data_IF_445416163600
#
_entry.id   IF_445416163600
#
_cell.length_a   1.000
_cell.length_b   1.000
_cell.length_c   1.000
_cell.angle_alpha   90.00
_cell.angle_beta   90.00
_cell.angle_gamma   90.00
#
_symmetry.space_group_name_H-M   'P 1'
#
loop_
_entity.id
_entity.type
_entity.pdbx_description
1 polymer ?
#
# COMPACT_ATOMS: atom_id res chain seq x y z
N UNK A 1 37.48 62.28 45.31
CA UNK A 1 39.01 62.78 44.05
C UNK A 1 40.28 61.54 44.74
N UNK A 2 40.07 60.20 43.63
CA UNK A 2 39.73 59.83 43.25
C UNK A 2 39.52 58.24 43.43
N UNK A 3 38.19 57.44 43.36
CA UNK A 3 38.86 55.95 43.38
C UNK A 3 39.02 55.52 41.96
N UNK A 4 40.30 54.42 41.98
CA UNK A 4 40.67 53.88 40.72
C UNK A 4 39.90 52.44 40.18
N UNK A 5 39.35 53.31 39.02
CA UNK A 5 38.32 51.70 38.28
C UNK A 5 39.80 50.50 37.95
N UNK A 6 39.32 49.50 38.42
CA UNK A 6 40.01 48.35 37.80
C UNK A 6 38.75 47.71 37.25
N UNK A 7 38.58 47.49 35.87
CA UNK A 7 37.95 46.62 34.83
C UNK A 7 38.21 44.98 34.97
N UNK A 8 37.30 44.50 35.29
CA UNK A 8 37.22 43.07 35.61
C UNK A 8 36.76 42.51 33.96
N UNK A 9 37.23 42.20 33.49
CA UNK A 9 36.63 41.67 32.01
C UNK A 9 35.71 40.08 32.66
N UNK A 10 34.64 40.14 32.44
CA UNK A 10 34.20 39.01 32.95
C UNK A 10 34.19 38.13 31.30
N UNK A 11 34.72 37.09 31.47
CA UNK A 11 34.25 36.34 29.72
C UNK A 11 33.19 35.37 30.23
N UNK A 12 32.40 35.45 29.68
CA UNK A 12 31.24 34.76 29.31
C UNK A 12 31.06 33.54 28.98
N UNK A 13 31.48 33.11 29.48
CA UNK A 13 31.66 31.38 28.88
C UNK A 13 30.44 30.79 28.40
N UNK A 14 29.69 31.50 27.23
CA UNK A 14 28.85 31.08 26.37
C UNK A 14 28.84 29.13 26.45
N UNK A 15 28.49 28.63 27.59
CA UNK A 15 28.27 27.07 27.07
C UNK A 15 27.07 26.98 26.06
N UNK A 16 27.34 27.19 24.91
CA UNK A 16 26.27 26.64 24.12
C UNK A 16 25.74 24.41 24.55
N UNK A 17 24.88 24.89 25.48
CA UNK A 17 23.84 23.80 25.45
C UNK A 17 23.55 22.80 24.05
N UNK A 18 24.72 22.03 23.60
CA UNK A 18 24.68 21.15 22.20
C UNK A 18 23.06 20.31 22.31
N UNK A 19 22.30 21.13 22.37
CA UNK A 19 20.99 20.14 22.49
C UNK A 19 21.12 18.75 21.00
N UNK A 20 20.95 18.05 21.41
CA UNK A 20 20.98 16.89 20.11
C UNK A 20 20.11 16.95 18.58
N UNK A 21 20.69 16.34 18.17
CA UNK A 21 19.93 16.66 16.77
C UNK A 21 18.48 16.79 17.26
N UNK A 22 17.35 17.08 16.69
CA UNK A 22 16.30 16.14 16.55
C UNK A 22 16.17 15.38 15.40
N UNK A 23 15.02 14.36 16.10
CA UNK A 23 14.56 12.83 15.00
C UNK A 23 13.27 13.11 14.75
N UNK A 24 13.04 12.16 13.82
CA UNK A 24 12.30 12.72 12.69
C UNK A 24 11.63 10.76 12.16
N UNK A 25 10.77 10.35 12.85
CA UNK A 25 10.32 8.72 12.34
C UNK A 25 8.97 8.88 12.11
N UNK A 26 8.70 8.22 10.93
CA UNK A 26 7.63 7.25 10.56
C UNK A 26 7.22 6.10 11.06
N UNK A 27 6.24 5.61 11.18
CA UNK A 27 6.07 4.29 11.49
C UNK A 27 4.72 3.60 10.53
N UNK A 28 5.29 2.82 9.67
CA UNK A 28 5.06 1.69 8.75
C UNK A 28 4.43 0.41 9.08
N UNK A 29 3.59 -0.73 8.35
CA UNK A 29 3.30 -1.95 9.14
C UNK A 29 1.74 -1.86 8.94
N UNK A 30 1.48 -3.35 8.89
CA UNK A 30 0.18 -4.15 8.63
C UNK A 30 -0.77 -3.26 10.05
N UNK A 31 -1.90 -3.75 9.77
CA UNK A 31 -3.13 -3.11 10.73
C UNK A 31 -2.76 -4.03 12.48
N UNK A 32 -3.22 -3.50 13.31
CA UNK A 32 -2.58 -4.02 14.38
C UNK A 32 -1.22 -4.71 14.90
N UNK A 33 -0.24 -4.50 14.05
CA UNK A 33 1.26 -4.61 14.24
C UNK A 33 2.02 -3.70 15.03
N UNK A 34 1.46 -2.84 15.89
CA UNK A 34 1.33 -2.60 17.49
C UNK A 34 1.97 -0.89 16.90
N UNK A 35 1.95 -0.54 15.94
CA UNK A 35 2.60 1.24 15.70
C UNK A 35 2.33 2.01 16.87
N UNK A 36 0.90 2.42 16.99
CA UNK A 36 0.86 3.65 17.96
C UNK A 36 1.18 2.92 19.36
N UNK A 37 1.30 1.69 19.64
CA UNK A 37 1.83 1.48 21.05
C UNK A 37 3.45 1.72 20.96
N UNK A 38 4.39 1.35 19.72
CA UNK A 38 5.38 1.24 19.51
C UNK A 38 5.84 3.22 19.40
N UNK A 39 5.12 3.98 18.92
CA UNK A 39 5.10 5.06 18.97
C UNK A 39 5.23 6.01 20.42
N UNK A 40 4.23 5.55 21.00
CA UNK A 40 3.74 5.65 22.61
C UNK A 40 4.89 5.27 23.36
N UNK A 41 5.48 4.54 23.39
CA UNK A 41 7.14 3.51 24.07
C UNK A 41 8.13 4.96 23.36
N UNK A 42 8.35 5.12 22.51
CA UNK A 42 9.48 5.89 21.60
C UNK A 42 9.01 6.75 22.47
N UNK A 43 7.94 7.70 22.44
CA UNK A 43 7.81 9.32 22.98
C UNK A 43 7.72 9.07 25.17
N UNK A 44 7.94 7.93 25.25
CA UNK A 44 7.51 7.44 26.85
C UNK A 44 6.31 8.04 27.57
N UNK A 45 5.23 8.19 26.23
CA UNK A 45 3.93 8.62 27.09
C UNK A 45 2.73 8.17 26.09
N UNK A 46 1.60 7.98 26.51
CA UNK A 46 0.65 7.67 25.79
C UNK A 46 -0.25 8.86 25.07
N UNK A 47 0.05 9.50 23.75
CA UNK A 47 -0.05 10.63 22.70
C UNK A 47 -0.76 9.96 21.37
N UNK A 48 -0.67 8.86 21.35
CA UNK A 48 -1.35 7.89 20.25
C UNK A 48 -2.29 7.40 20.89
N UNK A 49 -3.48 6.47 20.16
CA UNK A 49 -4.63 6.07 20.39
C UNK A 49 -4.71 5.07 21.20
N UNK A 50 -5.79 4.59 21.88
CA UNK A 50 -5.04 3.19 22.73
C UNK A 50 -5.01 2.20 21.98
N UNK A 51 -4.74 0.94 22.32
CA UNK A 51 -5.35 -0.54 21.74
C UNK A 51 -6.37 -0.69 21.92
N UNK A 52 -7.05 -1.05 20.35
CA UNK A 52 -8.05 -1.49 19.81
C UNK A 52 -8.51 -0.10 18.44
N UNK A 53 -7.83 0.77 18.59
CA UNK A 53 -8.38 1.96 18.25
C UNK A 53 -8.00 1.99 17.09
N UNK A 54 -8.48 1.84 15.85
CA UNK A 54 -7.66 1.99 14.28
C UNK A 54 -7.56 3.09 13.93
N UNK A 55 -5.92 3.58 14.01
CA UNK A 55 -5.76 4.84 12.88
C UNK A 55 -6.13 4.89 11.56
N UNK A 56 -6.56 5.81 11.32
CA UNK A 56 -7.73 6.29 9.91
C UNK A 56 -6.27 6.98 9.08
N UNK A 57 -6.13 8.17 9.59
CA UNK A 57 -5.16 9.14 8.87
C UNK A 57 -3.91 9.10 9.85
N UNK A 58 -2.48 9.39 8.96
CA UNK A 58 -1.31 9.75 9.36
C UNK A 58 -1.30 10.98 10.64
N UNK A 59 -1.09 10.64 11.94
CA UNK A 59 -1.03 11.72 13.01
C UNK A 59 0.61 12.07 13.58
N UNK A 60 0.82 13.05 13.21
CA UNK A 60 2.07 13.20 14.10
C UNK A 60 1.63 13.88 16.04
N UNK A 61 2.88 14.13 16.67
CA UNK A 61 3.36 13.24 17.87
C UNK A 61 4.69 14.06 17.82
N UNK A 62 4.66 14.61 18.88
CA UNK A 62 6.33 14.88 19.48
C UNK A 62 7.10 15.33 20.92
N UNK A 63 8.27 14.96 21.12
CA UNK A 63 8.31 15.22 22.37
C UNK A 63 9.70 15.20 22.76
N UNK A 64 9.86 15.62 23.68
CA UNK A 64 11.72 15.59 24.21
C UNK A 64 12.08 14.28 25.00
N UNK A 65 12.70 13.84 24.41
CA UNK A 65 13.23 12.28 24.78
C UNK A 65 14.56 12.48 25.03
N UNK A 66 15.59 11.92 25.64
CA UNK A 66 16.93 11.69 25.98
C UNK A 66 17.14 13.31 25.25
N UNK A 67 16.88 14.35 26.29
CA UNK A 67 17.71 15.61 26.00
C UNK A 67 17.46 16.16 24.34
N UNK A 68 16.88 15.59 23.40
CA UNK A 68 15.95 16.06 22.23
C UNK A 68 14.98 16.24 21.66
N UNK A 69 14.75 16.70 20.66
CA UNK A 69 13.47 16.11 20.21
C UNK A 69 12.78 15.35 19.47
N UNK A 70 12.29 14.88 19.66
CA UNK A 70 11.72 13.25 18.58
C UNK A 70 10.18 13.49 18.32
N UNK A 71 10.06 13.57 16.85
CA UNK A 71 8.75 13.44 16.32
C UNK A 71 8.34 12.07 16.10
N UNK A 72 7.24 11.57 15.83
CA UNK A 72 6.51 10.18 15.41
C UNK A 72 5.58 10.63 14.73
N UNK A 73 5.51 9.57 13.70
CA UNK A 73 4.38 9.65 12.75
C UNK A 73 3.56 8.43 12.52
N UNK A 74 2.55 8.35 13.36
CA UNK A 74 1.54 6.66 13.10
C UNK A 74 1.18 7.02 11.75
N UNK A 75 1.41 6.07 11.35
CA UNK A 75 0.73 6.09 9.86
C UNK A 75 -0.98 4.98 9.93
N UNK A 76 -1.93 4.77 9.45
CA UNK A 76 -2.50 3.78 8.86
C UNK A 76 -2.33 2.50 8.35
N UNK A 77 -2.28 1.42 9.35
CA UNK A 77 -1.81 -0.21 8.76
C UNK A 77 -2.69 -0.90 7.07
N UNK A 78 -1.67 -1.09 6.82
CA UNK A 78 -2.50 -2.22 5.35
C UNK A 78 -2.67 -3.48 5.69
N UNK A 79 -3.56 -3.76 5.05
CA UNK A 79 -3.89 -5.54 5.30
C UNK A 79 -2.92 -6.60 4.25
N UNK A 80 -2.57 -8.08 4.48
CA UNK A 80 -1.59 -8.47 4.05
C UNK A 80 -2.08 -8.64 2.85
N UNK A 81 -2.68 -7.84 1.70
CA UNK A 81 -2.13 -8.00 0.79
C UNK A 81 -1.15 -7.07 -0.11
N UNK A 82 -0.70 -7.55 -0.97
CA UNK A 82 0.53 -6.59 -1.54
C UNK A 82 -0.41 -4.80 -1.46
N UNK A 83 0.00 -4.12 -2.04
CA UNK A 83 0.31 -2.29 -2.00
C UNK A 83 -0.79 -1.79 -2.74
N UNK A 84 -0.84 -2.74 -4.15
CA UNK A 84 -1.63 -2.70 -4.99
C UNK A 84 -3.25 -3.39 -4.97
N UNK A 85 -3.26 -4.44 -4.14
CA UNK A 85 -4.79 -5.39 -3.23
C UNK A 85 -4.85 -4.02 -2.03
N UNK A 86 -4.28 -3.36 -1.46
CA UNK A 86 -4.62 -2.27 -0.13
C UNK A 86 -4.97 -0.99 -0.91
N UNK A 87 -6.57 -0.85 0.31
CA UNK A 87 -6.82 0.33 -0.16
C UNK A 87 -6.41 1.91 -0.50
N UNK A 88 -6.64 2.64 -1.53
CA UNK A 88 -5.63 3.53 -2.26
C UNK A 88 -5.72 4.45 -1.31
N UNK A 89 -7.00 4.95 0.17
CA UNK A 89 -6.61 5.45 0.83
C UNK A 89 -5.48 5.56 1.86
N UNK A 90 -4.90 4.11 2.36
CA UNK A 90 -4.11 3.93 3.27
C UNK A 90 -2.35 3.65 2.34
N UNK A 91 -2.62 3.73 1.12
CA UNK A 91 -1.25 3.63 0.22
C UNK A 91 -1.33 5.42 0.77
N UNK A 92 -1.82 6.28 -0.16
CA UNK A 92 -1.84 7.86 0.12
C UNK A 92 -1.42 8.13 1.63
N UNK A 93 -2.10 7.88 3.09
CA UNK A 93 -2.01 8.31 4.26
C UNK A 93 -0.56 7.47 4.40
N UNK A 94 0.08 6.45 3.82
CA UNK A 94 1.29 6.47 4.52
C UNK A 94 2.51 7.29 3.84
N UNK A 95 2.09 7.88 2.10
CA UNK A 95 3.21 8.87 1.29
C UNK A 95 2.89 10.38 2.31
N UNK A 96 1.79 10.80 2.60
CA UNK A 96 0.89 12.03 3.35
C UNK A 96 1.67 12.08 4.66
N UNK A 97 2.23 10.82 4.90
CA UNK A 97 2.72 10.86 6.78
C UNK A 97 4.48 11.09 6.38
N UNK A 98 4.37 11.08 5.34
CA UNK A 98 6.15 11.77 5.05
C UNK A 98 6.31 12.93 5.28
N UNK A 99 4.95 13.82 4.52
CA UNK A 99 5.21 15.02 4.78
C UNK A 99 4.78 15.94 6.07
N UNK A 100 4.60 14.94 6.92
CA UNK A 100 4.17 15.52 8.30
C UNK A 100 5.41 15.79 9.19
N UNK A 101 6.77 14.92 8.50
CA UNK A 101 8.03 15.05 9.22
C UNK A 101 8.88 15.74 8.46
N UNK A 102 8.32 16.98 8.17
CA UNK A 102 9.60 17.99 7.07
C UNK A 102 10.77 18.48 8.01
N UNK A 103 12.01 18.60 6.96
CA UNK A 103 11.80 18.39 6.03
C UNK A 103 11.61 16.36 4.98
N UNK A 104 11.75 16.16 6.08
CA UNK A 104 11.66 14.63 5.57
C UNK A 104 11.61 13.39 6.66
N UNK A 105 11.45 12.56 6.89
CA UNK A 105 11.58 11.54 8.35
C UNK A 105 13.13 11.21 8.12
N UNK A 106 13.84 10.98 9.38
CA UNK A 106 15.57 10.40 9.13
C UNK A 106 15.37 8.99 9.27
N UNK A 107 14.15 8.26 9.86
CA UNK A 107 14.08 6.91 9.65
C UNK A 107 12.78 6.66 9.74
N UNK A 108 12.62 4.82 8.79
CA UNK A 108 11.21 4.52 8.57
C UNK A 108 11.36 3.52 10.17
N UNK A 109 10.19 3.04 10.20
CA UNK A 109 10.49 1.95 11.26
C UNK A 109 9.16 1.30 10.56
N UNK A 110 9.72 0.13 9.85
CA UNK A 110 8.51 -0.94 9.72
C UNK A 110 8.38 -1.74 10.80
N UNK A 111 6.99 -1.90 11.22
CA UNK A 111 6.43 -2.64 12.51
C UNK A 111 5.85 -3.55 11.66
N UNK A 112 6.44 -4.72 12.73
CA UNK A 112 6.24 -6.13 12.03
C UNK A 112 5.87 -6.93 13.06
N UNK A 113 4.82 -7.45 13.67
CA UNK A 113 4.65 -8.49 14.53
C UNK A 113 5.08 -9.93 14.80
N UNK A 114 6.13 -10.01 15.40
CA UNK A 114 6.81 -11.53 15.32
C UNK A 114 5.54 -12.30 15.32
N UNK A 115 5.06 -12.99 14.39
CA UNK A 115 4.65 -14.16 14.34
C UNK A 115 4.98 -15.37 14.14
N UNK A 116 4.60 -16.44 13.98
CA UNK A 116 5.11 -18.10 14.16
C UNK A 116 5.04 -18.41 12.49
N UNK A 117 4.47 -17.01 11.68
CA UNK A 117 4.33 -17.54 10.13
C UNK A 117 4.21 -16.64 9.35
N UNK A 118 5.38 -15.55 9.03
CA UNK A 118 6.05 -14.44 8.44
C UNK A 118 5.43 -15.10 7.22
N UNK A 119 4.84 -14.98 6.49
CA UNK A 119 4.29 -15.60 4.98
C UNK A 119 4.72 -14.50 3.53
N UNK A 120 5.14 -15.25 2.88
CA UNK A 120 5.83 -14.52 1.25
C UNK A 120 5.03 -13.44 0.68
N UNK A 121 3.79 -13.38 1.27
CA UNK A 121 2.33 -12.78 0.75
C UNK A 121 2.60 -11.56 1.89
N UNK A 122 2.91 -11.80 3.44
CA UNK A 122 3.27 -10.29 4.12
C UNK A 122 4.60 -9.75 3.93
N UNK A 123 5.62 -10.13 4.16
CA UNK A 123 6.50 -9.88 3.22
C UNK A 123 6.67 -8.98 1.80
N UNK A 124 5.98 -9.55 0.83
CA UNK A 124 5.56 -9.15 -0.60
C UNK A 124 5.02 -7.58 0.24
N UNK A 125 3.69 -7.41 0.90
CA UNK A 125 3.00 -6.69 1.42
C UNK A 125 3.71 -5.17 2.04
N UNK A 126 4.98 -5.93 2.99
CA UNK A 126 5.86 -5.11 3.64
C UNK A 126 6.48 -4.52 2.77
N UNK A 127 6.78 -5.29 1.61
CA UNK A 127 7.91 -4.42 0.76
C UNK A 127 7.84 -3.55 -0.22
N UNK A 128 6.57 -3.45 -0.81
CA UNK A 128 5.90 -2.92 -1.71
C UNK A 128 5.07 -1.38 -0.88
N UNK A 129 4.85 -1.61 0.83
CA UNK A 129 4.67 -0.70 1.00
C UNK A 129 5.67 0.53 1.75
N UNK A 130 7.01 0.34 1.96
CA UNK A 130 8.41 0.74 1.69
C UNK A 130 8.74 1.55 0.18
N UNK A 131 8.29 0.90 -0.73
CA UNK A 131 8.23 1.29 -1.76
C UNK A 131 7.51 2.37 -2.16
N UNK A 132 6.40 2.82 -1.71
CA UNK A 132 5.89 3.40 -1.81
C UNK A 132 6.29 5.04 -1.54
N UNK A 133 7.45 4.50 -0.52
CA UNK A 133 8.54 5.73 -0.15
C UNK A 133 9.13 6.33 -1.19
N UNK A 134 9.69 5.44 -2.20
CA UNK A 134 11.14 6.02 -3.01
C UNK A 134 11.68 4.36 -2.79
N UNK A 135 12.61 4.38 -3.69
CA UNK A 135 13.67 3.23 -2.99
C UNK A 135 14.77 3.61 -2.34
N UNK A 136 14.97 4.93 -2.18
CA UNK A 136 15.95 5.11 -1.13
C UNK A 136 15.31 5.36 0.07
N UNK A 137 14.32 5.30 0.58
CA UNK A 137 13.46 5.00 2.15
C UNK A 137 13.76 3.50 2.38
N UNK A 138 15.02 2.85 1.67
CA UNK A 138 15.06 1.37 2.23
C UNK A 138 16.45 1.56 2.77
N UNK A 139 17.13 2.09 2.42
CA UNK A 139 18.38 3.20 3.33
C UNK A 139 17.81 3.61 4.37
N UNK A 140 16.62 3.98 4.83
CA UNK A 140 16.18 4.52 5.97
C UNK A 140 15.88 3.74 6.77
N UNK A 141 15.69 2.55 6.69
CA UNK A 141 14.18 1.30 7.00
C UNK A 141 15.06 0.96 8.26
N UNK A 142 14.22 0.65 9.55
CA UNK A 142 14.66 -0.24 10.41
C UNK A 142 13.23 -1.78 10.39
N UNK A 143 13.56 -2.54 10.82
CA UNK A 143 12.50 -3.72 10.80
C UNK A 143 12.46 -3.87 12.08
N UNK A 144 11.30 -3.11 12.81
CA UNK A 144 10.91 -3.30 14.58
C UNK A 144 9.66 -3.84 14.59
N UNK A 145 10.49 -5.73 14.98
CA UNK A 145 9.76 -6.59 15.78
C UNK A 145 8.93 -6.39 16.52
N UNK A 146 7.12 -6.68 16.71
CA UNK A 146 6.66 -6.25 17.98
C UNK A 146 6.49 -7.77 18.64
N UNK A 147 6.80 -7.94 20.03
CA UNK A 147 6.85 -9.42 20.37
C UNK A 147 5.69 -8.95 21.49
N UNK A 148 4.72 -10.10 21.25
CA UNK A 148 3.79 -10.28 22.24
C UNK A 148 4.23 -11.49 22.64
N UNK A 149 3.82 -11.61 24.30
CA UNK A 149 3.41 -12.69 25.06
C UNK A 149 4.58 -13.61 25.24
N UNK A 150 5.54 -13.73 26.04
CA UNK A 150 7.25 -13.89 25.87
C UNK A 150 7.30 -14.94 24.66
N UNK A 151 7.04 -15.05 23.69
CA UNK A 151 7.55 -15.36 22.79
C UNK A 151 8.95 -16.00 22.73
N UNK A 152 9.40 -14.45 22.54
CA UNK A 152 10.94 -15.21 22.88
C UNK A 152 11.68 -15.89 24.29
N UNK A 153 10.72 -16.82 24.80
CA UNK A 153 11.31 -17.67 26.13
C UNK A 153 12.88 -18.53 26.16
N UNK A 154 12.37 -19.07 25.02
CA UNK A 154 13.68 -20.15 24.67
C UNK A 154 14.37 -19.70 23.62
N UNK A 155 13.85 -19.24 22.63
CA UNK A 155 14.65 -18.42 21.43
C UNK A 155 14.76 -17.04 21.46
N UNK A 156 16.37 -16.80 20.40
CA UNK A 156 16.91 -15.02 20.16
C UNK A 156 15.87 -14.79 19.39
N UNK A 157 16.29 -13.51 19.04
CA UNK A 157 15.24 -13.02 17.69
C UNK A 157 16.06 -13.11 16.40
N UNK A 158 16.81 -13.24 16.58
CA UNK A 158 18.35 -13.60 15.75
C UNK A 158 18.05 -15.40 14.85
N UNK A 159 17.64 -16.12 15.98
CA UNK A 159 17.38 -17.56 15.87
C UNK A 159 15.75 -16.99 14.66
N UNK A 160 14.67 -16.96 15.40
CA UNK A 160 13.76 -16.35 14.78
C UNK A 160 13.63 -15.84 13.54
N UNK A 161 14.48 -14.65 13.07
CA UNK A 161 14.94 -14.52 12.07
C UNK A 161 15.45 -15.62 10.87
N UNK A 162 16.62 -15.92 11.44
CA UNK A 162 17.06 -16.98 10.62
C UNK A 162 16.79 -18.48 10.59
N UNK A 163 15.44 -18.54 10.86
CA UNK A 163 14.54 -19.84 10.60
C UNK A 163 13.28 -19.09 9.49
N UNK A 164 13.55 -18.24 9.33
CA UNK A 164 12.37 -17.67 8.09
C UNK A 164 13.63 -17.12 7.13
N UNK A 165 13.03 -17.81 5.87
CA UNK A 165 13.07 -17.13 4.28
C UNK A 165 12.95 -15.72 4.42
N UNK A 166 11.66 -15.58 5.05
CA UNK A 166 10.80 -14.48 4.71
C UNK A 166 11.47 -13.28 5.16
N UNK A 167 11.62 -13.56 6.52
CA UNK A 167 12.42 -12.67 7.30
C UNK A 167 13.79 -12.36 7.34
N UNK A 168 14.58 -12.91 6.81
CA UNK A 168 15.74 -13.06 6.80
C UNK A 168 15.87 -11.76 5.60
N UNK A 169 14.99 -12.24 4.24
CA UNK A 169 15.27 -11.20 3.00
C UNK A 169 14.22 -9.87 3.16
N UNK A 170 13.35 -9.82 4.31
CA UNK A 170 13.22 -8.51 4.17
C UNK A 170 13.81 -7.87 5.17
N UNK A 171 15.03 -8.38 5.77
CA UNK A 171 15.79 -7.69 6.79
C UNK A 171 16.99 -7.52 5.99
N UNK A 172 17.18 -8.22 5.03
CA UNK A 172 18.33 -8.34 4.15
C UNK A 172 17.99 -6.83 2.84
N UNK A 173 16.79 -6.39 2.75
CA UNK A 173 16.25 -5.45 2.12
C UNK A 173 16.67 -3.97 2.85
N UNK A 174 16.26 -4.47 4.37
CA UNK A 174 16.44 -3.07 4.87
C UNK A 174 18.01 -3.35 5.24
N UNK A 175 19.01 -3.61 4.48
CA UNK A 175 20.57 -3.64 4.59
C UNK A 175 20.98 -4.35 6.32
N UNK A 176 20.39 -5.51 6.78
CA UNK A 176 20.40 -6.60 7.97
C UNK A 176 19.96 -5.50 9.53
N UNK A 177 19.35 -4.22 9.29
CA UNK A 177 18.59 -3.38 10.11
C UNK A 177 17.53 -4.13 10.86
N UNK A 178 17.18 -4.56 12.21
CA UNK A 178 16.67 -4.62 12.46
C UNK A 178 16.18 -4.88 14.29
N UNK A 179 15.67 -4.59 15.17
CA UNK A 179 15.04 -4.60 16.47
C UNK A 179 13.77 -5.32 17.17
N UNK A 180 13.88 -5.82 17.64
CA UNK A 180 12.89 -5.68 18.75
C UNK A 180 12.51 -5.00 19.97
N UNK A 181 10.87 -4.63 20.30
CA UNK A 181 10.33 -4.69 20.94
C UNK A 181 9.44 -5.32 21.69
N UNK A 182 10.03 -5.00 22.93
CA UNK A 182 8.88 -5.95 24.10
C UNK A 182 8.30 -5.16 24.73
N UNK A 183 7.05 -5.81 25.09
CA UNK A 183 5.93 -5.23 26.08
C UNK A 183 6.41 -4.65 27.28
N UNK A 184 5.49 -3.61 28.15
CA UNK A 184 6.39 -3.14 29.49
C UNK A 184 6.74 -3.76 30.97
N UNK A 185 7.61 -4.49 30.28
CA UNK A 185 8.61 -4.93 31.27
C UNK A 185 10.21 -3.74 31.78
N UNK A 186 10.65 -3.97 32.08
CA UNK A 186 11.97 -3.58 32.46
C UNK A 186 12.83 -2.93 31.14
N UNK A 187 12.88 -4.37 30.61
CA UNK A 187 13.43 -4.41 29.07
C UNK A 187 13.34 -3.81 28.55
N UNK A 188 11.89 -3.13 28.66
CA UNK A 188 11.40 -1.53 27.45
C UNK A 188 11.83 -0.43 27.39
N UNK A 189 12.40 -0.19 28.50
CA UNK A 189 13.52 0.96 28.51
C UNK A 189 14.99 0.99 27.46
N UNK A 190 15.45 -0.19 28.29
CA UNK A 190 16.63 -0.35 27.61
C UNK A 190 16.42 -0.24 25.84
N UNK A 191 15.31 -1.31 25.43
CA UNK A 191 15.22 -1.78 24.35
C UNK A 191 14.39 -0.29 23.39
N UNK A 192 13.98 0.92 23.97
CA UNK A 192 13.59 2.10 23.20
C UNK A 192 15.32 2.96 23.32
N UNK A 193 15.67 2.78 24.15
CA UNK A 193 18.11 3.72 24.26
C UNK A 193 18.06 2.71 22.73
N UNK A 194 18.57 1.41 22.99
CA UNK A 194 19.07 0.29 22.04
C UNK A 194 18.05 0.92 20.27
N UNK A 195 17.18 0.85 20.27
CA UNK A 195 16.98 1.70 18.87
C UNK A 195 17.14 2.89 18.82
N UNK A 196 16.86 3.77 19.59
CA UNK A 196 17.39 5.54 19.16
C UNK A 196 18.75 5.04 18.91
N UNK A 197 19.58 4.40 19.92
CA UNK A 197 20.75 4.43 19.39
C UNK A 197 21.07 4.05 18.00
N UNK A 198 20.55 2.35 17.45
CA UNK A 198 20.64 2.51 16.19
C UNK A 198 19.73 3.00 14.84
N UNK A 199 19.00 3.76 15.53
CA UNK A 199 18.62 4.87 14.70
C UNK A 199 19.67 6.07 14.31
N UNK A 200 19.97 6.69 15.40
CA UNK A 200 21.37 7.56 15.15
C UNK A 200 22.54 6.98 14.23
N UNK A 201 22.78 5.50 14.60
CA UNK A 201 23.58 4.98 13.80
C UNK A 201 23.67 4.54 12.25
N UNK A 202 22.52 4.54 11.96
CA UNK A 202 21.81 4.81 10.43
C UNK A 202 21.91 6.12 9.69
N UNK A 203 21.43 7.25 10.52
CA UNK A 203 21.61 8.17 10.27
C UNK A 203 22.86 9.05 9.28
N UNK A 204 23.53 8.31 10.78
CA UNK A 204 25.45 8.48 10.63
C UNK A 204 25.58 8.36 9.29
N UNK A 205 25.28 6.69 9.40
CA UNK A 205 25.47 6.38 8.12
C UNK A 205 25.61 6.81 6.75
N UNK A 206 23.91 7.24 6.69
CA UNK A 206 23.37 8.08 5.90
C UNK A 206 23.78 9.29 5.63
N UNK A 207 24.65 9.83 6.33
CA UNK A 207 25.50 10.85 6.48
C UNK A 207 24.84 12.12 6.67
N UNK A 208 23.53 12.28 7.98
CA UNK A 208 22.63 12.71 7.89
C UNK A 208 21.38 13.37 6.85
N UNK A 209 21.63 12.42 5.91
CA UNK A 209 20.63 13.16 4.77
C UNK A 209 18.85 12.37 5.58
N UNK A 210 18.10 12.88 4.97
CA UNK A 210 16.89 12.55 5.10
C UNK A 210 15.83 12.08 3.82
N UNK A 211 15.34 11.13 3.90
CA UNK A 211 13.93 11.03 3.33
C UNK A 211 13.37 12.32 2.69
N UNK A 212 13.56 12.82 2.01
CA UNK A 212 13.37 14.40 1.31
C UNK A 212 11.62 13.95 1.35
N UNK A 213 10.33 14.63 1.93
CA UNK A 213 9.23 14.97 1.44
C UNK A 213 8.87 15.19 0.26
N UNK A 214 9.19 16.43 -0.28
CA UNK A 214 9.34 16.70 -1.50
C UNK A 214 9.52 15.48 -2.45
N UNK A 215 10.73 15.16 -3.20
CA UNK A 215 11.01 14.19 -4.05
C UNK A 215 10.06 12.69 -3.85
N UNK A 216 9.49 11.97 -2.20
CA UNK A 216 8.60 10.82 -1.80
C UNK A 216 7.05 11.58 -2.50
N UNK A 217 6.97 12.85 -2.32
CA UNK A 217 5.38 13.15 -2.77
C UNK A 217 5.58 13.31 -4.03
N UNK A 218 6.69 13.98 -4.90
CA UNK A 218 6.63 13.82 -6.77
C UNK A 218 6.45 12.41 -6.99
N UNK A 219 7.45 11.09 -6.87
CA UNK A 219 7.16 10.48 -7.21
C UNK A 219 5.97 9.19 -7.00
N UNK A 220 5.29 9.58 -6.08
CA UNK A 220 4.07 8.97 -5.36
C UNK A 220 2.85 9.82 -6.47
N UNK A 221 2.86 10.95 -6.63
CA UNK A 221 2.29 11.71 -8.00
C UNK A 221 2.34 10.69 -9.23
N UNK A 222 3.85 10.96 -9.52
CA UNK A 222 3.85 10.55 -10.96
C UNK A 222 3.69 9.13 -10.58
N UNK A 223 3.76 7.97 -9.75
CA UNK A 223 3.27 6.63 -10.12
C UNK A 223 1.25 6.19 -10.03
N UNK A 224 1.37 7.37 -9.13
CA UNK A 224 -0.58 7.29 -9.22
C UNK A 224 -1.06 8.01 -10.98
N UNK A 225 -0.11 8.59 -11.51
CA UNK A 225 -0.86 9.11 -12.85
C UNK A 225 -0.38 8.42 -13.68
N UNK A 226 0.47 7.28 -13.72
CA UNK A 226 1.08 6.29 -14.95
C UNK A 226 0.00 5.10 -14.45
N UNK A 227 -0.26 4.51 -13.09
CA UNK A 227 -1.16 3.86 -12.38
C UNK A 227 -2.43 4.30 -13.38
N UNK A 228 -3.41 5.51 -13.63
CA UNK A 228 -4.76 5.96 -13.69
C UNK A 228 -4.22 5.48 -15.47
N UNK A 229 -3.26 6.36 -16.24
CA UNK A 229 -2.94 6.08 -17.50
C UNK A 229 -3.09 4.94 -18.05
N UNK A 230 -2.21 4.05 -17.42
CA UNK A 230 -2.24 2.38 -17.71
C UNK A 230 -3.95 1.68 -17.91
N UNK A 231 -4.68 2.44 -16.48
CA UNK A 231 -6.13 1.95 -16.55
C UNK A 231 -6.99 2.29 -17.31
N UNK A 232 -7.10 3.43 -18.09
CA UNK A 232 -7.44 4.35 -19.60
C UNK A 232 -7.28 3.73 -20.65
N UNK A 233 -5.77 3.12 -21.02
CA UNK A 233 -5.29 2.82 -21.84
C UNK A 233 -6.29 1.22 -22.02
N UNK A 234 -6.10 0.11 -21.09
CA UNK A 234 -6.71 -0.78 -20.78
C UNK A 234 -8.38 -0.79 -21.14
N UNK A 235 -9.32 0.10 -20.24
CA UNK A 235 -9.92 0.44 -20.42
C UNK A 235 -10.93 0.54 -22.49
N UNK A 236 -9.62 1.61 -22.57
CA UNK A 236 -10.27 1.92 -24.28
C UNK A 236 -9.87 0.70 -24.68
N UNK A 237 -9.05 0.18 -24.59
CA UNK A 237 -8.62 -1.73 -25.03
C UNK A 237 -9.58 -2.69 -25.00
N UNK A 238 -10.47 -2.85 -24.01
CA UNK A 238 -11.53 -3.64 -23.90
C UNK A 238 -12.70 -3.08 -24.33
N UNK A 239 -13.17 -1.86 -24.71
CA UNK A 239 -13.66 -1.23 -25.19
C UNK A 239 -14.05 -1.48 -26.73
N UNK A 240 -12.83 -1.22 -27.44
CA UNK A 240 -12.31 -1.47 -28.62
C UNK A 240 -12.68 -2.78 -29.44
N UNK A 241 -11.99 -3.76 -28.42
CA UNK A 241 -12.38 -5.24 -28.54
C UNK A 241 -14.00 -5.68 -27.91
N UNK A 242 -14.76 -4.91 -27.32
CA UNK A 242 -16.03 -5.20 -26.87
C UNK A 242 -16.71 -4.74 -28.48
N UNK A 243 -16.39 -3.58 -29.24
CA UNK A 243 -16.93 -3.21 -30.60
C UNK A 243 -16.86 -4.18 -31.44
N UNK A 244 -15.24 -4.59 -31.30
CA UNK A 244 -15.10 -5.90 -32.67
C UNK A 244 -16.05 -6.98 -32.49
N UNK A 245 -16.10 -7.86 -31.46
CA UNK A 245 -16.88 -8.38 -30.95
C UNK A 245 -18.20 -8.45 -31.29
N UNK A 246 -18.79 -7.14 -31.18
CA UNK A 246 -20.16 -6.91 -31.32
C UNK A 246 -20.58 -6.29 -32.77
N UNK A 247 -19.56 -5.97 -33.36
CA UNK A 247 -19.63 -6.07 -34.89
C UNK A 247 -19.67 -7.47 -35.53
N UNK A 248 -18.51 -8.36 -35.37
CA UNK A 248 -18.41 -9.93 -35.63
C UNK A 248 -19.65 -10.65 -35.35
N UNK A 249 -20.45 -10.54 -34.32
CA UNK A 249 -21.78 -11.16 -33.65
C UNK A 249 -22.85 -10.48 -34.92
N UNK A 250 -23.02 -9.23 -35.17
CA UNK A 250 -23.96 -9.24 -35.99
C UNK A 250 -23.84 -9.14 -37.43
N UNK A 251 -22.57 -9.56 -37.95
CA UNK A 251 -22.19 -9.90 -39.37
C UNK A 251 -22.84 -11.47 -39.37
N UNK A 252 -21.94 -11.73 -38.40
CA UNK A 252 -22.80 -13.60 -38.56
C UNK A 252 -24.88 -13.93 -38.42
N UNK A 253 -24.76 -12.96 -37.59
CA UNK A 253 -26.75 -12.96 -37.39
C UNK A 253 -27.03 -12.62 -39.13
N UNK A 254 -26.04 -11.56 -39.38
CA UNK A 254 -26.59 -11.30 -40.34
C UNK A 254 -26.77 -12.10 -41.97
N UNK A 255 -25.83 -13.00 -41.70
CA UNK A 255 -25.66 -14.24 -42.99
C UNK A 255 -25.95 -15.84 -42.23
N UNK A 256 -26.78 -15.96 -40.83
CA UNK A 256 -27.62 -16.85 -40.56
C UNK A 256 -28.91 -16.20 -40.97
N UNK A 257 -29.44 -14.95 -41.18
CA UNK A 257 -30.87 -14.55 -41.61
C UNK A 257 -30.95 -14.90 -43.10
N UNK A 258 -29.94 -14.71 -43.97
CA UNK A 258 -29.69 -14.87 -45.11
C UNK A 258 -29.44 -16.27 -45.73
N UNK A 259 -29.17 -16.59 -45.10
CA UNK A 259 -29.14 -18.36 -45.36
C UNK A 259 -30.61 -19.58 -44.99
N UNK A 260 -31.08 -19.09 -43.81
CA UNK A 260 -32.33 -19.20 -43.82
C UNK A 260 -33.43 -18.61 -45.01
N UNK A 261 -33.47 -17.48 -45.27
CA UNK A 261 -33.99 -16.78 -46.46
C UNK A 261 -33.73 -17.61 -48.09
N UNK A 262 -32.92 -17.75 -48.24
CA UNK A 262 -32.38 -18.54 -49.19
C UNK A 262 -32.58 -20.13 -49.58
N UNK A 263 -32.77 -20.95 -47.84
CA UNK A 263 -33.35 -22.43 -47.81
C UNK A 263 -34.61 -22.52 -48.18
N UNK A 264 -35.61 -20.93 -47.55
CA UNK A 264 -37.08 -21.51 -48.26
C UNK A 264 -37.23 -21.26 -49.37
N UNK A 265 -37.24 -21.63 -50.49
CA UNK A 265 -37.66 -22.00 -51.85
C UNK A 265 -38.92 -22.29 -51.95
N UNK A 266 -40.10 -21.25 -51.76
CA UNK A 266 -41.64 -21.96 -51.71
C UNK A 266 -42.43 -20.58 -51.07
N UNK A 267 -42.96 -19.53 -51.60
CA UNK A 267 -44.22 -18.60 -51.39
C UNK A 267 -44.29 -18.34 -49.93
N UNK A 268 -43.98 -16.98 -49.52
CA UNK A 268 -44.25 -16.24 -48.59
C UNK A 268 -45.64 -15.75 -48.14
N UNK A 269 -46.40 -16.12 -47.25
CA UNK A 269 -47.87 -15.66 -46.83
C UNK A 269 -47.70 -14.48 -45.81
N UNK A 270 -48.05 -13.30 -45.90
CA UNK A 270 -48.30 -12.37 -45.13
C UNK A 270 -48.12 -12.51 -43.30
N UNK A 271 -48.36 -13.82 -42.79
CA UNK A 271 -48.73 -14.37 -41.39
C UNK A 271 -46.70 -14.70 -41.26
N UNK A 272 -46.43 -15.43 -42.26
CA UNK A 272 -44.84 -15.65 -42.24
C UNK A 272 -44.16 -14.31 -41.85
N UNK A 273 -44.24 -13.21 -42.51
CA UNK A 273 -43.83 -11.69 -43.04
C UNK A 273 -44.39 -11.19 -41.65
N UNK A 274 -45.08 -10.99 -40.90
CA UNK A 274 -45.85 -10.82 -39.96
C UNK A 274 -44.77 -11.25 -38.31
N UNK A 275 -44.90 -12.44 -38.63
CA UNK A 275 -44.23 -13.58 -37.47
C UNK A 275 -42.95 -12.46 -37.57
N UNK A 276 -41.63 -12.42 -38.47
CA UNK A 276 -40.53 -12.32 -38.45
C UNK A 276 -40.35 -10.60 -38.06
N UNK A 277 -40.95 -10.01 -38.52
CA UNK A 277 -41.33 -8.35 -38.22
C UNK A 277 -41.50 -8.70 -36.00
N UNK A 278 -42.33 -9.38 -35.85
CA UNK A 278 -42.41 -9.44 -34.30
C UNK A 278 -41.45 -10.07 -33.70
N UNK A 279 -40.17 -10.90 -34.23
CA UNK A 279 -39.21 -11.44 -33.68
C UNK A 279 -38.37 -10.51 -33.75
N UNK A 280 -37.81 -9.44 -34.90
CA UNK A 280 -36.64 -8.80 -35.08
C UNK A 280 -36.94 -7.50 -34.20
N UNK A 281 -38.74 -6.72 -33.51
CA UNK A 281 -38.67 -6.57 -32.49
C UNK A 281 -38.53 -6.72 -31.44
N UNK A 282 -38.48 -8.20 -30.62
CA UNK A 282 -37.84 -8.50 -29.59
C UNK A 282 -36.81 -8.38 -29.43
N UNK A 283 -35.60 -9.29 -30.52
CA UNK A 283 -34.54 -8.84 -30.28
C UNK A 283 -33.63 -7.50 -30.34
N UNK A 284 -34.01 -6.98 -30.69
CA UNK A 284 -33.65 -4.79 -30.51
C UNK A 284 -33.82 -4.97 -28.75
N UNK A 285 -34.87 -5.32 -28.45
CA UNK A 285 -35.54 -4.53 -27.09
C UNK A 285 -34.83 -5.60 -25.77
N UNK A 286 -34.44 -6.65 -26.17
CA UNK A 286 -33.01 -7.34 -25.32
C UNK A 286 -31.76 -7.12 -25.76
N UNK A 287 -31.44 -6.47 -26.66
CA UNK A 287 -29.98 -5.96 -26.62
C UNK A 287 -29.79 -4.84 -25.77
N UNK A 288 -31.15 -4.10 -25.51
CA UNK A 288 -30.85 -3.10 -24.83
C UNK A 288 -31.28 -3.55 -23.03
N UNK A 289 -32.01 -4.78 -22.79
CA UNK A 289 -31.75 -4.54 -21.73
C UNK A 289 -30.53 -5.75 -20.93
N UNK A 290 -29.68 -6.05 -21.78
CA UNK A 290 -28.51 -7.00 -21.34
C UNK A 290 -27.16 -5.39 -20.89
N UNK A 291 -27.66 -4.33 -21.60
CA UNK A 291 -26.84 -3.17 -21.15
C UNK A 291 -26.90 -2.65 -19.52
N UNK A 292 -28.16 -1.93 -18.92
CA UNK A 292 -28.87 -2.46 -17.88
C UNK A 292 -28.51 -2.79 -16.61
N UNK A 293 -27.98 -4.54 -17.12
CA UNK A 293 -27.71 -5.30 -15.29
C UNK A 293 -26.68 -5.70 -15.20
N UNK A 294 -25.46 -4.68 -15.91
CA UNK A 294 -23.87 -5.11 -15.95
C UNK A 294 -23.57 -4.14 -14.85
N UNK A 295 -23.86 -4.13 -13.42
CA UNK A 295 -23.59 -3.58 -12.17
C UNK A 295 -22.95 -4.30 -11.22
N UNK A 296 -22.11 -5.30 -11.54
CA UNK A 296 -21.66 -6.59 -10.84
C UNK A 296 -20.16 -6.40 -11.09
N UNK A 297 -19.43 -6.39 -9.80
CA UNK A 297 -18.16 -6.59 -9.53
C UNK A 297 -17.17 -7.10 -10.35
N UNK A 298 -15.85 -6.21 -10.57
CA UNK A 298 -15.17 -6.47 -11.78
C UNK A 298 -13.97 -7.65 -12.08
N UNK A 299 -13.87 -8.12 -11.20
CA UNK A 299 -12.69 -9.45 -10.63
C UNK A 299 -13.00 -10.85 -11.09
N UNK A 300 -13.76 -11.18 -12.26
CA UNK A 300 -14.21 -12.33 -12.91
C UNK A 300 -14.92 -12.38 -14.26
N UNK A 301 -13.58 -11.63 -14.71
CA UNK A 301 -14.23 -12.24 -16.66
C UNK A 301 -13.01 -12.96 -16.88
N UNK A 302 -13.40 -14.24 -17.91
CA UNK A 302 -12.36 -14.69 -18.38
C UNK A 302 -11.91 -14.23 -19.32
N UNK A 303 -10.32 -14.72 -19.84
CA UNK A 303 -9.57 -14.11 -20.75
C UNK A 303 -10.50 -13.95 -22.20
N UNK A 304 -10.22 -13.22 -23.46
CA UNK A 304 -10.03 -13.25 -24.52
C UNK A 304 -10.87 -14.36 -25.45
N UNK A 305 -12.07 -14.30 -25.62
CA UNK A 305 -12.65 -14.91 -26.36
C UNK A 305 -12.10 -15.50 -28.21
N UNK A 306 -12.10 -16.40 -28.62
CA UNK A 306 -11.39 -16.98 -29.54
C UNK A 306 -13.02 -17.28 -30.52
N UNK A 307 -12.72 -16.65 -31.81
CA UNK A 307 -13.53 -17.05 -33.07
C UNK A 307 -14.07 -18.34 -32.81
N UNK A 308 -12.93 -19.68 -32.06
CA UNK A 308 -14.20 -20.90 -31.56
C UNK A 308 -14.44 -20.67 -30.47
N UNK A 309 -14.34 -20.25 -29.31
CA UNK A 309 -15.00 -19.89 -28.45
C UNK A 309 -16.23 -19.55 -28.31
N UNK A 310 -16.48 -18.16 -29.02
CA UNK A 310 -17.58 -17.89 -29.38
C UNK A 310 -18.86 -18.28 -30.54
N UNK A 311 -18.15 -19.79 -31.51
CA UNK A 311 -18.95 -20.54 -32.11
C UNK A 311 -19.47 -21.31 -30.99
N UNK A 312 -18.39 -22.20 -30.07
CA UNK A 312 -19.02 -22.89 -28.34
C UNK A 312 -20.06 -22.82 -28.45
N UNK A 313 -20.17 -21.41 -27.84
CA UNK A 313 -21.67 -20.54 -27.13
C UNK A 313 -22.31 -21.10 -27.93
N UNK A 314 -22.55 -20.35 -29.13
CA UNK A 314 -23.62 -20.42 -29.89
C UNK A 314 -24.43 -22.03 -30.13
N UNK A 315 -22.72 -22.97 -30.64
CA UNK A 315 -23.69 -24.33 -30.83
C UNK A 315 -24.21 -24.57 -29.58
N UNK A 316 -24.20 -24.39 -28.04
CA UNK A 316 -24.50 -24.66 -26.77
C UNK A 316 -25.68 -24.22 -26.53
N UNK A 317 -26.18 -22.75 -27.25
CA UNK A 317 -27.41 -22.41 -27.18
C UNK A 317 -28.70 -23.20 -28.26
N UNK A 318 -28.04 -23.48 -29.28
CA UNK A 318 -28.33 -24.16 -30.28
C UNK A 318 -29.53 -25.62 -29.53
N UNK A 319 -28.94 -25.71 -28.83
CA UNK A 319 -28.96 -27.21 -28.35
C UNK A 319 -30.09 -27.67 -27.25
N UNK A 320 -30.25 -26.93 -26.35
CA UNK A 320 -31.16 -26.15 -25.61
C UNK A 320 -32.89 -24.99 -25.92
N UNK A 321 -32.69 -26.14 -27.31
CA UNK A 321 -34.29 -25.33 -27.71
C UNK A 321 -35.33 -26.65 -28.14
#
# INVERSE_FOLDING_TARGET
MDSEEVMVEMEETGKSSDSQPGLRIILIGEREAGKSAVGNAILGSKVFDAVGVRTREAVKRQREVAERQVTVVDTPGWEWFPSRGSSLGVRREIVRGVSLCQPGPHAVLLVVPLSFSFTKRERQAAEEHVELLGERAWGHTVVLFTVKGGRLKDATLEEEVEESEELQGLVERCGGRYQALYGRSRKGHDAVAELLEKLDNMVAKNRGELLSSEEVLEEAREKEEEEERRHQEEDREREEDLRRVKEALRELEMEEVTEEVQGEGGEATEESTRQQRGRRRYTDEKSDTVVESSSADPTSAPPHLTWSDLRAIRDQKCKTQ
#
